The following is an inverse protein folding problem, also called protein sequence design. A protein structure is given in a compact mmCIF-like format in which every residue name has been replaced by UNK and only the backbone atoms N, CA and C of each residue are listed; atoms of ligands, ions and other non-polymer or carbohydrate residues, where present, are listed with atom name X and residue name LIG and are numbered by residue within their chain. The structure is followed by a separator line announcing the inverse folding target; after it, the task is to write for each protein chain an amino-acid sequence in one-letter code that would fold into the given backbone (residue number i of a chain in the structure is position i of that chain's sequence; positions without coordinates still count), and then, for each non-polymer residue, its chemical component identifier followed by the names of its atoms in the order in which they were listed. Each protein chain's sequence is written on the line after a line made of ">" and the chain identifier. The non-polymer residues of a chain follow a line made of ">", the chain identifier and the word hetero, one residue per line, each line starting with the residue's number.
data_IF_408037398943
#
_entry.id   IF_408037398943
#
_cell.length_a   1.000
_cell.length_b   1.000
_cell.length_c   1.000
_cell.angle_alpha   90.00
_cell.angle_beta   90.00
_cell.angle_gamma   90.00
#
_symmetry.space_group_name_H-M   'P 1'
#
loop_
_entity.id
_entity.type
_entity.pdbx_description
1 polymer ?
#
# COMPACT_ATOMS: atom_id res chain seq x y z
N UNK A 1 26.84 -5.50 -35.87
CA UNK A 1 25.14 -5.23 -35.62
C UNK A 1 24.96 -6.13 -34.47
N UNK A 2 24.95 -5.37 -32.81
CA UNK A 2 24.87 -6.47 -32.15
C UNK A 2 23.29 -6.30 -31.94
N UNK A 3 23.00 -7.55 -31.39
CA UNK A 3 21.28 -7.31 -30.85
C UNK A 3 21.15 -7.06 -29.84
N UNK A 4 20.07 -6.51 -29.99
CA UNK A 4 19.51 -6.33 -28.09
C UNK A 4 18.61 -7.09 -27.79
N UNK A 5 18.97 -7.97 -27.14
CA UNK A 5 18.30 -9.10 -26.34
C UNK A 5 17.09 -8.60 -25.57
N UNK A 6 16.46 -9.47 -25.05
CA UNK A 6 14.98 -9.02 -24.17
C UNK A 6 15.68 -8.34 -22.94
N UNK A 7 15.48 -7.26 -22.68
CA UNK A 7 15.97 -6.79 -21.35
C UNK A 7 15.34 -7.49 -20.06
N UNK A 8 15.32 -8.32 -19.55
CA UNK A 8 14.60 -8.94 -18.58
C UNK A 8 13.59 -7.71 -17.42
N UNK A 9 12.50 -7.68 -17.86
CA UNK A 9 11.04 -7.32 -17.32
C UNK A 9 11.28 -7.58 -16.14
N UNK A 10 12.07 -6.76 -15.12
CA UNK A 10 12.11 -7.18 -13.47
C UNK A 10 10.82 -6.45 -13.14
N UNK A 11 9.63 -7.34 -13.09
CA UNK A 11 8.24 -7.01 -12.36
C UNK A 11 8.40 -7.80 -11.27
N UNK A 12 8.56 -7.04 -10.05
CA UNK A 12 8.52 -7.36 -8.94
C UNK A 12 6.86 -7.86 -8.57
N UNK A 13 6.52 -9.28 -8.70
CA UNK A 13 5.53 -9.73 -8.27
C UNK A 13 5.18 -9.97 -6.83
N UNK A 14 4.23 -8.57 -6.66
CA UNK A 14 3.73 -8.02 -5.24
C UNK A 14 2.61 -9.01 -4.78
N UNK A 15 2.78 -10.55 -4.09
CA UNK A 15 1.76 -11.47 -3.49
C UNK A 15 1.53 -10.89 -2.35
N UNK A 16 2.21 -9.87 -1.74
CA UNK A 16 1.98 -9.67 -0.41
C UNK A 16 0.81 -9.85 -0.17
N UNK A 17 -0.14 -9.75 1.01
CA UNK A 17 -1.84 -9.34 1.36
C UNK A 17 -1.41 -8.01 2.13
N UNK A 18 -1.42 -7.15 1.39
CA UNK A 18 -1.54 -5.80 2.57
C UNK A 18 -2.24 -5.63 3.32
N UNK A 19 -1.95 -5.68 4.94
CA UNK A 19 -2.66 -5.40 5.89
C UNK A 19 -3.99 -4.21 6.23
N UNK A 20 -5.14 -4.75 6.67
CA UNK A 20 -6.25 -4.22 6.46
C UNK A 20 -6.20 -3.85 8.05
N UNK A 21 -6.48 -2.85 8.86
CA UNK A 21 -6.47 -2.42 9.98
C UNK A 21 -7.96 -1.74 10.29
N UNK A 22 -9.23 -1.93 11.40
CA UNK A 22 -9.91 -1.78 11.70
C UNK A 22 -9.98 -0.86 12.65
N UNK A 23 -10.28 0.43 12.47
CA UNK A 23 -10.08 1.35 13.15
C UNK A 23 -11.70 1.90 13.36
N UNK A 24 -12.48 1.58 12.64
CA UNK A 24 -14.05 2.15 12.95
C UNK A 24 -14.34 2.15 14.27
N UNK A 25 -13.74 1.49 15.11
CA UNK A 25 -14.01 1.03 16.65
C UNK A 25 -13.67 2.42 17.35
N UNK A 26 -12.60 2.39 17.19
CA UNK A 26 -11.67 3.75 18.24
C UNK A 26 -11.85 5.21 17.86
N UNK A 27 -12.11 5.57 18.82
CA UNK A 27 -12.81 7.07 18.77
C UNK A 27 -11.17 7.76 18.73
N UNK A 28 -9.94 7.58 19.13
CA UNK A 28 -8.91 7.93 18.97
C UNK A 28 -8.13 8.74 17.85
N UNK A 29 -7.58 9.76 18.20
CA UNK A 29 -6.85 10.34 16.65
C UNK A 29 -6.31 10.06 15.83
N UNK A 30 -5.84 9.37 14.48
CA UNK A 30 -5.12 8.71 13.84
C UNK A 30 -4.02 8.79 14.43
N UNK A 31 -3.61 10.22 14.76
CA UNK A 31 -1.86 9.89 15.28
C UNK A 31 -1.48 9.29 16.62
N UNK A 32 -2.48 8.96 17.35
CA UNK A 32 -2.90 8.46 18.38
C UNK A 32 -2.60 6.56 18.04
N UNK A 33 -2.98 6.22 16.96
CA UNK A 33 -3.33 4.96 16.74
C UNK A 33 -1.82 4.41 15.90
N UNK A 34 -1.62 5.34 14.88
CA UNK A 34 -0.58 4.62 14.39
C UNK A 34 0.76 3.85 14.89
N UNK A 35 1.01 4.79 15.88
CA UNK A 35 2.32 3.46 16.52
C UNK A 35 2.19 2.64 16.94
N UNK A 36 0.44 2.28 17.61
CA UNK A 36 0.53 0.72 17.60
C UNK A 36 -0.66 -0.03 16.71
N UNK A 37 -0.37 0.60 15.80
CA UNK A 37 -1.09 0.42 14.53
C UNK A 37 -1.56 -1.88 14.10
N UNK A 38 -0.43 -2.20 14.56
CA UNK A 38 -0.26 -3.87 14.46
C UNK A 38 -0.49 -4.58 15.61
N UNK A 39 -1.92 -3.70 16.02
CA UNK A 39 -2.22 -4.29 17.52
C UNK A 39 -3.90 -4.23 17.23
N UNK A 40 -4.29 -3.60 16.57
CA UNK A 40 -5.79 -2.98 16.03
C UNK A 40 -6.05 -4.38 15.04
N UNK A 41 -7.73 -4.90 15.06
CA UNK A 41 -8.02 -5.68 13.99
C UNK A 41 -7.42 -6.02 13.07
N UNK A 42 -7.35 -6.86 12.34
CA UNK A 42 -7.13 -7.08 10.74
C UNK A 42 -8.90 -7.79 10.36
N UNK A 43 -9.13 -6.89 9.25
CA UNK A 43 -9.95 -7.04 8.11
C UNK A 43 -9.79 -8.05 7.29
N UNK A 44 -9.92 -9.60 7.06
CA UNK A 44 -9.53 -10.72 6.37
C UNK A 44 -10.71 -10.91 5.23
N UNK A 45 -11.37 -9.72 4.71
CA UNK A 45 -12.46 -9.91 3.92
C UNK A 45 -12.26 -8.66 3.29
N UNK A 46 -13.17 -8.53 1.83
CA UNK A 46 -13.40 -7.57 1.00
C UNK A 46 -13.99 -6.28 1.47
N UNK A 47 -13.63 -5.56 1.61
CA UNK A 47 -14.47 -4.26 1.92
C UNK A 47 -15.09 -3.46 0.63
N UNK A 48 -16.62 -3.01 0.49
CA UNK A 48 -17.14 -2.48 -0.05
C UNK A 48 -16.37 -1.35 -0.75
N UNK A 49 -17.15 -1.42 -2.21
CA UNK A 49 -17.03 0.54 -3.05
C UNK A 49 -17.20 1.44 -1.91
N UNK A 50 -16.36 2.31 -2.25
CA UNK A 50 -16.56 3.88 -1.50
C UNK A 50 -16.62 3.79 -0.05
N UNK A 51 -15.35 2.77 0.66
CA UNK A 51 -15.30 2.40 1.93
C UNK A 51 -13.85 4.32 2.07
N UNK A 52 -14.21 4.48 3.40
CA UNK A 52 -12.89 5.71 3.61
C UNK A 52 -12.04 4.85 4.48
N UNK A 53 -10.38 5.03 3.97
CA UNK A 53 -9.43 4.31 4.84
C UNK A 53 -8.15 5.54 4.78
N UNK A 54 -7.36 5.11 5.90
CA UNK A 54 -5.63 5.60 5.48
C UNK A 54 -4.95 4.58 5.01
N UNK A 55 -3.76 5.25 4.17
CA UNK A 55 -3.51 3.78 3.43
C UNK A 55 -1.65 4.80 3.61
N UNK A 56 -0.50 3.64 3.86
CA UNK A 56 0.22 4.24 4.16
C UNK A 56 1.03 3.30 2.30
N UNK A 57 1.95 4.13 2.71
CA UNK A 57 2.79 3.88 1.09
C UNK A 57 4.15 4.42 0.75
N UNK A 58 4.99 3.51 0.27
CA UNK A 58 6.20 4.29 -0.29
C UNK A 58 5.97 4.74 -1.99
N UNK A 59 6.85 6.02 -1.97
CA UNK A 59 6.91 5.64 -3.12
C UNK A 59 8.50 6.16 -3.54
N UNK A 60 9.06 5.23 -4.74
CA UNK A 60 10.60 5.11 -5.01
C UNK A 60 10.25 5.28 -6.50
N UNK A 61 11.88 6.24 -6.58
CA UNK A 61 11.84 6.84 -7.90
C UNK A 61 13.19 6.31 -7.75
N UNK A 62 13.48 5.87 -9.43
CA UNK A 62 14.86 5.24 -9.71
C UNK A 62 15.10 5.95 -11.94
N UNK A 63 16.27 5.84 -11.84
CA UNK A 63 16.94 6.13 -13.32
C UNK A 63 17.47 7.69 -12.85
N UNK A 64 18.23 7.58 -13.87
CA UNK A 64 19.41 8.67 -14.26
C UNK A 64 18.84 10.21 -14.98
N UNK A 65 18.04 9.32 -15.87
CA UNK A 65 17.59 9.99 -17.32
C UNK A 65 16.06 9.46 -17.51
N UNK A 66 15.30 10.94 -18.30
CA UNK A 66 13.98 10.83 -18.56
C UNK A 66 13.48 9.81 -19.83
N UNK A 67 12.79 9.16 -19.24
CA UNK A 67 11.44 9.09 -18.02
C UNK A 67 11.93 8.24 -16.92
N UNK A 68 11.76 9.26 -15.96
CA UNK A 68 12.07 8.63 -14.56
C UNK A 68 11.15 7.43 -14.15
N UNK A 69 11.44 6.59 -14.03
CA UNK A 69 10.91 5.41 -13.23
C UNK A 69 9.99 5.45 -11.96
N UNK A 70 8.72 5.30 -11.12
CA UNK A 70 8.20 5.34 -10.40
C UNK A 70 6.94 4.22 -10.15
N UNK A 71 7.87 3.28 -8.81
CA UNK A 71 7.11 2.41 -7.65
C UNK A 71 6.08 3.30 -6.55
N UNK A 72 4.68 2.67 -6.79
CA UNK A 72 4.14 2.87 -5.15
C UNK A 72 4.02 1.46 -4.81
N UNK A 73 4.05 0.88 -3.56
CA UNK A 73 3.91 0.02 -2.73
C UNK A 73 3.21 0.61 -1.13
N UNK A 74 2.05 -0.06 -1.49
CA UNK A 74 1.13 -0.10 0.23
C UNK A 74 1.97 -0.86 0.74
N UNK A 75 1.86 -0.19 2.18
CA UNK A 75 1.99 -1.17 3.10
C UNK A 75 1.29 -1.61 4.34
N UNK A 76 0.28 -1.07 4.34
CA UNK A 76 -0.99 -0.93 5.06
C UNK A 76 -2.85 -0.08 5.07
N UNK A 77 -3.32 -0.63 5.06
CA UNK A 77 -4.51 0.34 5.23
C UNK A 77 -5.41 0.24 6.16
N UNK A 78 -5.95 1.57 6.58
CA UNK A 78 -6.13 1.75 8.16
C UNK A 78 -8.01 1.84 7.77
N UNK A 79 -8.57 1.18 7.62
CA UNK A 79 -10.75 1.54 7.43
C UNK A 79 -10.99 2.23 8.60
N UNK A 80 -11.95 3.53 8.35
CA UNK A 80 -12.32 4.60 8.76
C UNK A 80 -13.64 4.49 8.91
N UNK A 81 -14.18 3.90 7.37
CA UNK A 81 -15.57 3.93 7.24
C UNK A 81 -15.94 2.87 6.16
N UNK A 82 -17.31 2.66 6.38
CA UNK A 82 -17.95 1.78 4.69
C UNK A 82 -19.26 3.03 4.89
N UNK A 83 -19.70 2.59 3.64
CA UNK A 83 -20.94 3.50 3.29
C UNK A 83 -21.89 2.91 3.97
#
# INVERSE_FOLDING_TARGET
>A
MQSNGPHPQVTLNCHDIVPIYDARKYTQSFLKLVPDIDQLDRINRELPPGSCAVVAYTVNTWGASLPVNVSFNVKWVMLLGVP
#
